data_IF_676749683629
#
_entry.id   IF_676749683629
#
_cell.length_a   1.000
_cell.length_b   1.000
_cell.length_c   1.000
_cell.angle_alpha   90.00
_cell.angle_beta   90.00
_cell.angle_gamma   90.00
#
_symmetry.space_group_name_H-M   'P 1'
#
loop_
_entity.id
_entity.type
_entity.pdbx_description
1 polymer ?
#
# COMPACT_ATOMS: atom_id res chain seq x y z
N UNK A 1 -8.59 28.07 -1.51
CA UNK A 1 -8.90 27.05 -2.74
C UNK A 1 -8.10 26.40 -3.17
N UNK A 2 -6.62 27.36 -3.81
CA UNK A 2 -5.49 26.57 -4.08
C UNK A 2 -4.92 25.47 -3.43
N UNK A 3 -5.02 25.12 -2.12
CA UNK A 3 -4.31 24.26 -1.45
C UNK A 3 -5.17 23.00 -1.84
N UNK A 4 -7.21 23.22 -1.86
CA UNK A 4 -7.70 22.26 -2.21
C UNK A 4 -7.65 21.54 -3.91
N UNK A 5 -7.75 22.46 -4.29
CA UNK A 5 -7.26 22.23 -6.00
C UNK A 5 -6.11 21.25 -6.13
N UNK A 6 -4.63 22.18 -5.51
CA UNK A 6 -3.38 21.41 -5.39
C UNK A 6 -3.98 19.61 -4.85
N UNK A 7 -4.14 19.70 -3.65
CA UNK A 7 -4.90 18.61 -3.34
C UNK A 7 -5.23 17.33 -3.87
N UNK A 8 -6.38 17.67 -4.28
CA UNK A 8 -7.31 17.17 -5.66
C UNK A 8 -6.23 16.37 -6.52
N UNK A 9 -5.72 17.51 -7.59
CA UNK A 9 -4.76 16.99 -8.48
C UNK A 9 -3.81 16.12 -7.83
N UNK A 10 -3.09 16.40 -6.99
CA UNK A 10 -2.15 15.56 -6.08
C UNK A 10 -2.78 13.86 -5.41
N UNK A 11 -4.21 13.62 -5.29
CA UNK A 11 -5.02 12.67 -5.82
C UNK A 11 -4.93 11.98 -6.18
N UNK A 12 -5.50 12.55 -7.93
CA UNK A 12 -5.75 11.85 -9.37
C UNK A 12 -4.25 11.35 -9.38
N UNK A 13 -3.08 12.13 -9.11
CA UNK A 13 -1.82 11.45 -9.37
C UNK A 13 -1.38 10.23 -8.61
N UNK A 14 -1.88 10.17 -7.36
CA UNK A 14 -1.67 8.97 -6.41
C UNK A 14 -2.42 7.91 -6.79
N UNK A 15 -3.94 8.19 -7.42
CA UNK A 15 -4.77 7.49 -8.25
C UNK A 15 -3.96 6.21 -9.56
N UNK A 16 -3.84 6.92 -10.19
CA UNK A 16 -2.87 7.10 -11.63
C UNK A 16 -1.53 6.21 -11.05
N UNK A 17 -0.81 6.37 -10.09
CA UNK A 17 0.28 6.12 -9.73
C UNK A 17 -0.36 4.15 -9.10
N UNK A 18 -1.10 4.54 -8.64
CA UNK A 18 -1.93 2.94 -7.14
C UNK A 18 -2.31 2.03 -8.97
N UNK A 19 -2.97 2.95 -9.98
CA UNK A 19 -3.26 1.87 -10.67
C UNK A 19 -2.34 1.36 -12.04
N UNK A 20 -1.26 2.20 -11.29
CA UNK A 20 0.17 1.33 -13.10
C UNK A 20 1.20 0.76 -11.70
N UNK A 21 1.59 0.79 -10.65
CA UNK A 21 2.04 0.10 -9.99
C UNK A 21 1.25 -0.44 -9.02
N UNK A 22 0.29 -0.55 -8.74
CA UNK A 22 -0.85 -1.60 -8.00
C UNK A 22 -0.20 -0.87 -6.59
N UNK A 23 -0.32 -1.66 -5.42
CA UNK A 23 0.05 -0.78 -3.83
C UNK A 23 1.25 0.05 -3.57
N UNK A 24 1.73 -0.43 -4.66
CA UNK A 24 3.06 1.23 -4.66
C UNK A 24 2.32 2.56 -4.33
N UNK A 25 1.48 2.61 -5.15
CA UNK A 25 1.18 4.12 -5.35
C UNK A 25 0.52 4.92 -4.07
N UNK A 26 -0.45 3.90 -3.52
CA UNK A 26 -0.58 4.55 -2.06
C UNK A 26 0.04 4.98 -0.99
N UNK A 27 1.34 4.58 -1.49
CA UNK A 27 2.23 5.24 -0.15
C UNK A 27 2.09 6.93 -0.23
N UNK A 28 1.96 7.47 -1.55
CA UNK A 28 1.79 9.12 -1.03
C UNK A 28 0.46 9.65 -0.50
N UNK A 29 -0.48 9.02 -0.64
CA UNK A 29 -1.35 9.56 0.33
C UNK A 29 -1.75 9.98 1.43
N UNK A 30 -0.53 9.64 2.56
CA UNK A 30 -0.34 10.01 3.76
C UNK A 30 0.39 11.48 3.78
N UNK A 31 1.55 11.50 3.62
CA UNK A 31 3.11 12.64 2.78
C UNK A 31 1.56 13.95 2.57
N UNK A 32 0.55 13.64 1.17
CA UNK A 32 -0.45 14.50 0.45
C UNK A 32 -1.38 15.13 1.88
N UNK A 33 -1.99 13.98 2.17
CA UNK A 33 -2.85 14.72 3.39
C UNK A 33 -2.66 15.66 4.63
N UNK A 34 -0.99 15.30 5.15
CA UNK A 34 -0.23 15.57 6.21
C UNK A 34 0.18 16.94 5.52
N UNK A 35 0.86 16.98 4.72
CA UNK A 35 1.24 18.24 4.74
C UNK A 35 0.84 18.90 3.47
N UNK A 36 0.20 18.42 2.64
CA UNK A 36 -0.74 19.75 1.32
C UNK A 36 -1.86 20.17 2.17
N UNK A 37 -2.51 18.64 2.59
CA UNK A 37 -4.21 19.12 3.09
C UNK A 37 -3.99 19.55 4.59
N UNK A 38 -2.92 19.64 5.06
CA UNK A 38 -2.69 19.90 6.89
C UNK A 38 -3.34 19.22 8.13
N UNK A 39 -3.66 17.68 7.14
CA UNK A 39 -4.55 16.82 7.71
C UNK A 39 -3.70 16.55 9.32
N UNK A 40 -4.19 15.98 11.23
CA UNK A 40 -3.20 15.49 11.75
C UNK A 40 -3.34 14.04 11.29
N UNK A 41 -1.62 13.33 11.38
CA UNK A 41 -1.00 12.58 11.24
C UNK A 41 -2.05 11.17 10.96
N UNK A 42 -2.23 10.85 12.58
CA UNK A 42 -3.48 10.03 12.89
C UNK A 42 -4.58 9.94 12.49
N UNK A 43 -5.19 11.12 11.84
CA UNK A 43 -6.74 11.02 11.15
C UNK A 43 -6.02 11.00 9.72
N UNK A 44 -5.02 11.26 8.84
CA UNK A 44 -4.65 11.27 7.29
C UNK A 44 -4.08 10.18 7.14
N UNK A 45 -3.58 9.03 8.00
CA UNK A 45 -3.52 7.77 7.95
C UNK A 45 -5.40 6.58 7.99
N UNK A 46 -5.80 7.15 9.23
CA UNK A 46 -6.49 6.22 9.18
C UNK A 46 -7.81 6.96 7.71
N UNK A 47 -7.35 7.81 7.17
CA UNK A 47 -8.24 8.44 5.87
C UNK A 47 -7.60 7.73 4.94
N UNK A 48 -6.08 7.57 5.12
CA UNK A 48 -6.04 6.35 4.06
C UNK A 48 -5.98 5.21 3.32
N UNK A 49 -6.60 4.49 4.62
CA UNK A 49 -6.94 3.36 4.54
C UNK A 49 -8.09 3.49 3.72
N UNK A 50 -9.35 4.15 3.80
CA UNK A 50 -10.01 3.79 3.28
C UNK A 50 -10.52 4.58 1.68
N UNK A 51 -9.48 5.93 1.28
CA UNK A 51 -9.37 6.47 0.18
C UNK A 51 -8.81 5.26 -0.44
N UNK A 52 -7.95 4.86 -0.36
CA UNK A 52 -6.93 3.52 -0.56
C UNK A 52 -8.21 1.97 -1.20
N UNK A 53 -8.67 2.04 0.28
CA UNK A 53 -9.43 0.74 0.05
C UNK A 53 -10.63 0.59 -0.98
N UNK A 54 -11.53 1.78 -0.50
CA UNK A 54 -12.17 2.15 -2.16
C UNK A 54 -11.57 2.06 -3.37
N UNK A 55 -10.33 3.03 -3.77
CA UNK A 55 -9.96 2.55 -4.68
C UNK A 55 -9.15 1.78 -5.76
N UNK A 56 -9.09 0.65 -4.30
CA UNK A 56 -8.37 -0.81 -5.01
C UNK A 56 -9.93 -1.37 -5.37
N UNK A 57 -10.74 -1.30 -4.56
CA UNK A 57 -11.73 -2.06 -5.01
C UNK A 57 -12.82 -1.35 -6.49
N UNK A 58 -12.08 -0.39 -7.07
CA UNK A 58 -12.00 0.10 -8.59
C UNK A 58 -11.56 -0.63 -9.63
N UNK A 59 -9.96 -0.40 -9.02
CA UNK A 59 -8.74 -0.81 -9.45
C UNK A 59 -8.55 -2.30 -9.70
N UNK A 60 -9.75 -2.84 -8.91
CA UNK A 60 -9.53 -4.29 -9.32
C UNK A 60 -10.41 -4.63 -10.16
N UNK A 61 -11.37 -4.18 -10.80
CA UNK A 61 -12.31 -4.30 -11.64
C UNK A 61 -11.31 -4.78 -12.94
N UNK A 62 -10.50 -3.99 -13.79
CA UNK A 62 -10.03 -4.46 -14.75
C UNK A 62 -8.86 -5.91 -14.74
N UNK A 63 -8.50 -5.57 -13.54
CA UNK A 63 -7.04 -6.58 -13.16
C UNK A 63 -7.75 -8.15 -12.82
N UNK A 64 -8.92 -8.00 -12.75
CA UNK A 64 -9.81 -9.14 -12.37
C UNK A 64 -9.91 -10.03 -14.26
N UNK A 65 -11.05 -8.62 -14.54
CA UNK A 65 -11.18 -8.93 -16.54
C UNK A 65 -10.02 -9.24 -17.17
N UNK A 66 -8.97 -9.07 -16.59
CA UNK A 66 -7.63 -9.50 -17.22
C UNK A 66 -6.82 -10.96 -16.90
N UNK A 67 -7.85 -11.45 -15.84
CA UNK A 67 -7.35 -13.03 -15.61
C UNK A 67 -5.70 -12.41 -14.59
N UNK A 68 -5.77 -11.68 -13.71
CA UNK A 68 -4.13 -11.13 -13.54
C UNK A 68 -5.25 -11.17 -11.47
N UNK A 69 -5.95 -12.14 -10.73
CA UNK A 69 -6.26 -11.91 -9.84
C UNK A 69 -5.94 -13.96 -9.66
N UNK A 70 -5.08 -13.82 -8.36
CA UNK A 70 -5.31 -14.89 -7.43
C UNK A 70 -6.19 -15.41 -6.13
N UNK A 71 -7.35 -15.65 -6.86
CA UNK A 71 -8.13 -16.16 -5.65
C UNK A 71 -7.39 -17.11 -3.78
N UNK A 72 -6.73 -18.29 -4.72
CA UNK A 72 -6.33 -18.74 -3.55
C UNK A 72 -5.65 -18.14 -2.84
N UNK A 73 -4.33 -17.44 -3.46
CA UNK A 73 -3.52 -16.44 -2.26
C UNK A 73 -4.68 -15.18 -1.22
N UNK A 74 -5.27 -14.79 -2.48
CA UNK A 74 -6.45 -13.88 -1.61
C UNK A 74 -6.89 -14.65 -0.53
N UNK A 75 -7.74 -15.88 -0.60
CA UNK A 75 -7.92 -16.50 0.82
C UNK A 75 -7.07 -16.69 1.66
N UNK A 76 -5.67 -17.27 1.39
CA UNK A 76 -4.80 -17.77 2.37
C UNK A 76 -4.49 -16.25 3.11
N UNK A 77 -3.84 -15.21 2.37
CA UNK A 77 -3.82 -14.03 2.59
C UNK A 77 -4.37 -13.41 3.37
N UNK A 78 -5.04 -12.49 3.01
CA UNK A 78 -6.38 -11.72 3.96
C UNK A 78 -6.80 -12.00 4.66
N UNK A 79 -7.32 -13.09 5.27
CA UNK A 79 -7.90 -13.50 6.55
C UNK A 79 -7.00 -12.87 7.80
N UNK A 80 -5.78 -13.41 7.59
CA UNK A 80 -4.44 -13.21 8.37
C UNK A 80 -4.03 -12.07 8.53
N UNK A 81 -3.78 -10.92 7.20
CA UNK A 81 -3.67 -9.49 7.15
C UNK A 81 -4.62 -8.42 7.52
N UNK A 82 -5.98 -8.79 7.43
CA UNK A 82 -7.20 -8.64 7.81
C UNK A 82 -6.81 -8.27 9.55
N UNK A 83 -6.86 -9.20 10.28
CA UNK A 83 -6.36 -9.63 11.67
C UNK A 83 -5.63 -8.89 12.05
N UNK A 84 -4.38 -9.00 10.89
CA UNK A 84 -2.61 -7.79 11.52
C UNK A 84 -3.44 -6.46 11.57
N UNK A 85 -4.16 -6.07 9.84
CA UNK A 85 -4.45 -4.98 10.11
C UNK A 85 -5.23 -3.78 11.05
N UNK A 86 -5.82 -5.04 11.92
CA UNK A 86 -6.88 -4.21 13.20
C UNK A 86 -5.80 -4.59 14.20
N UNK A 87 -5.05 -5.59 14.43
CA UNK A 87 -4.06 -5.33 15.39
C UNK A 87 -2.81 -3.95 15.41
N UNK A 88 -2.72 -3.83 14.11
CA UNK A 88 -1.32 -3.00 13.98
C UNK A 88 -2.29 -1.50 14.48
N UNK A 89 -3.44 -1.25 13.60
CA UNK A 89 -3.92 0.22 13.71
C UNK A 89 -4.27 0.81 14.84
N UNK A 90 -5.12 -0.84 16.10
CA UNK A 90 -5.28 -0.57 17.31
C UNK A 90 -4.10 -0.52 18.25
N UNK A 91 -3.17 -1.14 17.61
CA UNK A 91 -1.42 -0.67 18.41
C UNK A 91 -1.01 1.19 18.25
N UNK A 92 -1.40 1.52 17.06
CA UNK A 92 -1.20 2.70 16.90
C UNK A 92 -1.90 3.67 17.31
N UNK A 93 -3.34 2.89 17.70
CA UNK A 93 -4.34 4.12 18.71
C UNK A 93 -4.20 3.90 20.47
N UNK A 94 -2.24 3.55 20.40
CA UNK A 94 -2.83 3.61 21.83
C UNK A 94 -2.00 4.92 22.49
N UNK A 95 -2.02 5.14 23.52
CA UNK A 95 -1.55 6.74 23.84
C UNK A 95 -0.09 6.84 23.98
N UNK A 96 0.57 5.84 24.00
CA UNK A 96 2.01 6.05 23.99
C UNK A 96 2.38 5.84 22.50
N UNK A 97 1.03 5.99 21.86
CA UNK A 97 2.00 6.06 20.44
C UNK A 97 1.89 7.38 19.21
N UNK A 98 2.96 8.17 19.88
CA UNK A 98 2.69 9.95 19.39
C UNK A 98 2.99 9.75 17.58
N UNK A 99 2.03 10.54 17.04
CA UNK A 99 1.93 10.92 15.37
C UNK A 99 3.44 10.99 15.09
N UNK A 100 4.48 11.34 15.63
CA UNK A 100 5.70 10.95 15.41
C UNK A 100 6.25 10.12 15.59
N UNK A 101 6.36 8.85 16.55
CA UNK A 101 6.72 7.48 15.80
C UNK A 101 5.97 6.69 14.84
N UNK A 102 4.83 6.95 14.43
CA UNK A 102 4.10 6.48 13.30
C UNK A 102 4.48 7.51 12.18
N UNK A 103 4.61 8.29 12.19
CA UNK A 103 5.34 9.47 10.71
C UNK A 103 6.88 8.78 10.85
N UNK A 104 8.09 8.63 12.18
CA UNK A 104 8.54 7.46 12.45
C UNK A 104 9.02 6.42 11.77
N UNK A 105 8.18 5.09 11.63
CA UNK A 105 7.78 3.86 11.27
C UNK A 105 7.70 4.47 9.38
N UNK A 106 6.56 5.33 9.45
CA UNK A 106 6.24 5.35 7.71
C UNK A 106 7.47 5.45 7.03
N UNK A 107 8.34 6.45 7.29
CA UNK A 107 9.49 6.92 6.49
C UNK A 107 10.11 6.45 6.38
N UNK A 108 10.43 5.64 7.54
CA UNK A 108 11.53 4.83 7.65
C UNK A 108 10.98 2.73 6.57
N UNK A 109 9.78 3.10 6.50
CA UNK A 109 9.01 1.81 5.64
C UNK A 109 9.13 2.33 3.82
N UNK A 110 8.74 3.95 3.59
CA UNK A 110 8.84 4.46 2.55
C UNK A 110 11.03 4.94 2.11
N UNK A 111 11.75 4.96 3.19
CA UNK A 111 12.95 4.80 2.75
C UNK A 111 13.11 3.37 1.89
N UNK A 112 12.79 2.11 3.09
CA UNK A 112 12.71 0.87 2.39
C UNK A 112 12.19 0.62 0.96
N UNK A 113 11.45 0.64 0.84
CA UNK A 113 10.47 0.67 -0.33
C UNK A 113 10.80 1.05 -1.23
N UNK A 114 11.33 2.66 -1.36
CA UNK A 114 12.17 3.59 -2.45
C UNK A 114 13.87 2.90 -2.54
N UNK A 115 14.49 2.77 -1.54
CA UNK A 115 15.78 1.77 -2.02
C UNK A 115 15.31 0.30 -3.08
N UNK A 116 14.42 -0.40 -2.46
CA UNK A 116 14.36 -1.49 -2.83
C UNK A 116 13.44 -1.48 -4.62
N UNK A 117 12.51 -0.44 -5.00
CA UNK A 117 12.50 -0.02 -6.40
C UNK A 117 13.39 0.56 -7.06
N UNK A 118 14.22 1.30 -6.44
CA UNK A 118 15.55 1.71 -7.30
C UNK A 118 16.57 0.73 -7.65
N UNK A 119 17.13 -0.11 -6.73
CA UNK A 119 18.43 -1.01 -6.69
C UNK A 119 17.73 -1.76 -7.30
N UNK A 120 16.20 -2.69 -7.68
CA UNK A 120 15.40 -3.41 -8.38
C UNK A 120 15.27 -3.00 -9.56
N UNK A 121 15.38 -1.49 -9.85
CA UNK A 121 15.61 -1.15 -11.44
C UNK A 121 15.30 -2.28 -12.70
N UNK A 122 13.59 -2.64 -12.42
CA UNK A 122 13.84 -3.80 -12.87
C UNK A 122 14.81 -4.93 -12.51
N UNK A 123 15.32 -5.64 -11.75
CA UNK A 123 15.39 -7.15 -11.75
C UNK A 123 14.26 -7.50 -12.18
N UNK A 124 14.40 -8.68 -13.34
CA UNK A 124 13.30 -9.99 -13.05
C UNK A 124 13.43 -10.31 -11.67
N UNK A 125 12.11 -10.39 -11.71
CA UNK A 125 12.44 -11.12 -9.92
C UNK A 125 12.06 -12.34 -10.35
N UNK A 126 13.13 -12.83 -11.71
CA UNK A 126 13.83 -14.07 -11.26
C UNK A 126 14.81 -13.55 -10.37
N UNK A 127 14.76 -13.54 -8.97
CA UNK A 127 15.68 -13.59 -7.90
C UNK A 127 15.71 -15.33 -8.05
N UNK A 128 17.17 -15.83 -8.59
CA UNK A 128 17.52 -17.20 -8.96
C UNK A 128 16.95 -17.71 -7.73
N UNK A 129 15.96 -18.88 -7.65
CA UNK A 129 15.16 -19.64 -7.10
C UNK A 129 15.68 -20.27 -5.32
N UNK A 130 16.90 -19.60 -5.49
CA UNK A 130 17.71 -20.13 -4.56
C UNK A 130 18.50 -19.24 -3.48
N UNK A 131 18.21 -17.73 -3.54
CA UNK A 131 19.00 -16.98 -2.79
C UNK A 131 18.58 -15.71 -1.58
N UNK A 132 17.72 -15.71 -1.53
CA UNK A 132 17.66 -14.80 0.00
C UNK A 132 16.39 -15.46 0.86
N UNK A 133 15.16 -16.46 0.42
CA UNK A 133 15.26 -17.38 1.85
C UNK A 133 14.68 -18.79 1.31
N UNK A 134 15.25 -19.86 1.25
CA UNK A 134 15.59 -21.36 0.73
C UNK A 134 14.09 -21.70 1.22
N UNK A 135 12.96 -21.43 0.96
CA UNK A 135 11.92 -22.50 1.60
C UNK A 135 11.58 -24.03 0.51
N UNK A 136 12.98 -24.24 0.23
CA UNK A 136 13.12 -25.47 -0.77
C UNK A 136 13.62 -26.45 -0.03
N UNK A 137 14.73 -26.51 0.48
CA UNK A 137 15.17 -27.27 1.04
C UNK A 137 15.02 -28.03 2.74
N UNK A 138 14.79 -26.81 3.66
CA UNK A 138 15.31 -26.74 5.38
C UNK A 138 13.86 -25.80 6.20
N UNK A 139 13.04 -25.74 5.24
CA UNK A 139 11.42 -25.29 5.79
C UNK A 139 10.68 -25.76 6.40
N UNK A 140 10.41 -25.68 8.37
CA UNK A 140 10.14 -26.37 8.92
C UNK A 140 8.00 -26.16 8.69
N UNK A 141 7.83 -25.20 7.96
CA UNK A 141 6.53 -25.07 7.96
C UNK A 141 6.13 -25.34 7.18
N UNK A 142 4.71 -25.68 6.68
CA UNK A 142 3.95 -25.86 5.41
C UNK A 142 3.58 -24.28 4.71
N UNK A 143 3.44 -24.44 3.66
CA UNK A 143 3.47 -23.52 2.52
C UNK A 143 2.06 -22.15 2.85
N UNK A 144 1.23 -22.82 2.55
CA UNK A 144 -0.18 -22.17 3.64
C UNK A 144 0.21 -21.62 5.04
N UNK A 145 1.00 -22.14 5.75
CA UNK A 145 0.82 -20.99 6.87
C UNK A 145 2.08 -20.29 7.30
N UNK A 146 3.18 -20.11 6.15
CA UNK A 146 4.31 -19.47 5.36
C UNK A 146 3.22 -17.75 4.82
N UNK A 147 1.98 -18.24 4.21
CA UNK A 147 1.49 -16.67 3.64
C UNK A 147 0.69 -16.18 4.69
N UNK A 148 0.29 -17.35 5.13
CA UNK A 148 -1.15 -16.79 6.57
C UNK A 148 0.25 -15.70 7.23
N UNK A 149 1.69 -16.17 8.08
CA UNK A 149 2.00 -15.25 8.81
C UNK A 149 2.88 -14.05 8.50
N UNK A 150 3.00 -14.26 7.08
CA UNK A 150 3.42 -13.31 6.55
C UNK A 150 2.49 -12.38 5.89
N UNK A 151 1.10 -13.02 6.01
CA UNK A 151 -0.10 -11.56 5.68
C UNK A 151 -0.51 -11.36 7.08
N UNK A 152 -0.58 -11.90 8.23
CA UNK A 152 -0.22 -11.02 9.36
C UNK A 152 0.50 -10.56 9.91
N UNK A 153 1.85 -10.35 9.52
CA UNK A 153 3.03 -9.25 9.38
C UNK A 153 2.59 -8.59 8.84
N UNK A 154 2.37 -8.64 7.62
CA UNK A 154 2.27 -6.95 7.07
C UNK A 154 1.22 -6.58 7.46
N UNK A 155 0.25 -7.19 7.47
CA UNK A 155 -1.13 -6.61 7.80
C UNK A 155 -1.14 -5.90 9.53
N UNK A 156 -0.01 -6.50 10.51
CA UNK A 156 0.14 -5.35 11.05
C UNK A 156 0.88 -4.25 11.18
N UNK A 157 2.08 -4.36 10.47
CA UNK A 157 2.86 -2.83 10.09
C UNK A 157 1.94 -2.21 8.96
N UNK A 158 1.36 -2.60 8.41
CA UNK A 158 0.65 -1.85 7.26
C UNK A 158 -0.65 -1.17 8.24
N UNK A 159 -1.32 -1.79 9.35
CA UNK A 159 -2.70 -1.27 9.77
C UNK A 159 -1.82 -0.36 10.89
N UNK A 160 -0.62 -0.33 11.54
CA UNK A 160 0.02 0.53 12.51
C UNK A 160 0.56 1.89 11.67
N UNK A 161 1.36 1.76 10.35
CA UNK A 161 1.31 2.85 9.62
C UNK A 161 0.24 3.30 9.11
N UNK A 162 -0.86 2.79 8.81
CA UNK A 162 -2.39 3.24 8.46
C UNK A 162 -2.18 3.87 6.84
N UNK A 163 -1.43 3.09 6.40
CA UNK A 163 -1.31 3.55 4.62
C UNK A 163 -1.78 2.02 4.14
N UNK A 164 -2.65 1.63 3.22
CA UNK A 164 -3.44 0.52 2.76
C UNK A 164 -2.38 -0.09 2.45
N UNK A 165 -1.00 -0.05 2.00
CA UNK A 165 0.28 -0.51 2.37
C UNK A 165 0.45 -1.79 1.50
N UNK A 166 -0.22 -1.62 0.22
CA UNK A 166 0.37 -2.15 -1.33
C UNK A 166 1.23 -2.50 -1.27
N UNK A 167 2.35 -1.57 -1.31
CA UNK A 167 4.01 -1.44 -1.29
C UNK A 167 4.52 -2.69 -0.66
N UNK A 168 3.55 -2.89 0.58
CA UNK A 168 4.85 -4.19 1.14
C UNK A 168 3.61 -5.26 0.55
N UNK A 169 2.68 -5.35 0.45
CA UNK A 169 1.74 -6.28 0.00
C UNK A 169 2.41 -7.29 -1.36
N UNK A 170 2.90 -6.38 -2.17
CA UNK A 170 3.42 -6.53 -3.77
C UNK A 170 4.78 -7.54 -3.71
N UNK A 171 5.79 -6.97 -2.80
CA UNK A 171 6.94 -7.84 -2.36
C UNK A 171 6.79 -9.01 -1.84
N UNK A 172 5.86 -9.13 -0.70
CA UNK A 172 5.18 -10.40 -0.14
C UNK A 172 4.99 -11.65 -1.21
N UNK A 173 4.29 -11.05 -1.46
CA UNK A 173 2.89 -12.11 -3.06
C UNK A 173 4.03 -12.29 -3.85
N UNK A 174 5.03 -11.62 -4.80
CA UNK A 174 6.02 -12.02 -5.45
C UNK A 174 7.36 -12.47 -5.11
N UNK A 175 7.85 -12.38 -3.79
CA UNK A 175 9.11 -13.10 -3.34
C UNK A 175 8.78 -14.47 -3.07
N UNK A 176 7.52 -14.61 -2.10
CA UNK A 176 7.47 -15.56 -0.80
C UNK A 176 6.17 -16.12 -1.54
N UNK A 177 5.24 -15.68 -1.99
CA UNK A 177 4.16 -16.32 -2.70
C UNK A 177 4.68 -16.81 -4.44
N UNK A 178 5.99 -16.47 -5.14
CA UNK A 178 5.98 -17.06 -6.19
C UNK A 178 4.98 -16.43 -7.17
N UNK A 179 4.45 -15.30 -7.20
CA UNK A 179 2.98 -14.93 -7.84
C UNK A 179 4.12 -13.84 -9.15
N UNK A 180 3.83 -14.24 -10.35
CA UNK A 180 4.11 -13.14 -11.31
C UNK A 180 3.61 -12.27 -10.86
N UNK A 181 4.29 -10.75 -11.30
CA UNK A 181 4.45 -9.05 -10.88
C UNK A 181 3.08 -9.09 -11.18
N UNK A 182 2.33 -9.09 -12.67
CA UNK A 182 0.84 -8.61 -13.23
C UNK A 182 0.30 -9.15 -11.89
N UNK A 183 -0.07 -10.23 -11.70
CA UNK A 183 -0.94 -10.91 -11.10
C UNK A 183 -0.98 -10.52 -9.41
N UNK A 184 0.44 -10.59 -9.23
CA UNK A 184 0.69 -9.95 -7.80
C UNK A 184 -0.06 -8.31 -7.65
N UNK A 185 0.40 -8.02 -8.45
CA UNK A 185 -0.31 -6.21 -8.86
C UNK A 185 -2.06 -6.99 -8.46
N UNK A 186 -2.42 -7.20 -9.35
CA UNK A 186 -4.43 -7.55 -9.43
C UNK A 186 -4.56 -7.82 -7.71
N UNK A 187 -4.16 -9.43 -7.65
CA UNK A 187 -4.46 -9.80 -6.02
C UNK A 187 -4.21 -9.02 -4.81
N UNK A 188 -3.43 -8.25 -4.61
CA UNK A 188 -2.77 -7.17 -4.07
C UNK A 188 -3.78 -5.93 -3.29
N UNK A 189 -4.68 -5.69 -4.97
CA UNK A 189 -6.00 -4.41 -5.14
C UNK A 189 -6.69 -4.84 -4.29
N UNK A 190 -6.85 -6.78 -4.50
CA UNK A 190 -8.10 -7.02 -3.24
C UNK A 190 -7.80 -7.72 -1.96
N UNK A 191 -6.81 -7.45 -1.86
CA UNK A 191 -6.45 -7.60 -0.73
C UNK A 191 -6.28 -6.12 0.68
N UNK A 192 -5.87 -5.18 -0.39
CA UNK A 192 -5.92 -3.99 0.24
C UNK A 192 -7.13 -3.67 0.41
N UNK A 193 -8.10 -4.07 -0.68
CA UNK A 193 -9.54 -3.56 -0.44
C UNK A 193 -9.78 -4.05 1.10
N UNK A 194 -9.68 -5.30 1.26
CA UNK A 194 -10.44 -5.96 2.31
C UNK A 194 -9.44 -5.85 3.84
N UNK A 195 -8.11 -5.46 3.72
CA UNK A 195 -7.47 -5.61 4.97
C UNK A 195 -7.90 -3.77 4.98
N UNK A 196 -8.29 -2.96 4.38
CA UNK A 196 -8.40 -1.34 4.54
C UNK A 196 -9.57 -1.23 5.45
N UNK A 197 -10.41 -2.33 5.21
CA UNK A 197 -12.13 -2.25 6.51
C UNK A 197 -11.57 -2.26 7.92
N UNK A 198 -10.61 -3.19 7.72
CA UNK A 198 -10.43 -3.94 9.32
C UNK A 198 -9.21 -2.75 9.53
N UNK A 199 -8.46 -2.44 9.04
CA UNK A 199 -7.40 -1.25 9.41
C UNK A 199 -7.90 -0.14 9.61
N UNK A 200 -9.37 0.27 8.88
CA UNK A 200 -9.84 1.42 9.33
C UNK A 200 -10.70 1.29 10.70
N UNK A 201 -11.16 -0.14 10.60
CA UNK A 201 -12.23 0.12 11.77
C UNK A 201 -11.13 -0.44 13.16
N UNK A 202 -10.27 -0.36 13.11
CA UNK A 202 -8.55 -0.37 14.44
C UNK A 202 -9.05 1.17 14.42
N UNK A 203 -8.77 2.37 13.65
CA UNK A 203 -8.78 4.00 14.16
C UNK A 203 -10.75 4.42 14.17
N UNK A 204 -11.12 3.74 14.03
CA UNK A 204 -13.14 4.04 13.96
C UNK A 204 -12.80 4.81 15.16
N UNK A 205 -13.55 5.88 15.58
CA UNK A 205 -14.10 6.32 16.80
C UNK A 205 -12.59 6.78 17.57
N UNK A 206 -11.38 6.40 17.36
CA UNK A 206 -10.20 7.11 17.93
C UNK A 206 -9.57 8.27 17.13
N UNK A 207 -10.13 8.41 16.17
CA UNK A 207 -9.50 9.67 15.75
C UNK A 207 -10.35 10.40 15.02
N UNK A 208 -10.16 11.81 14.64
CA UNK A 208 -11.28 12.26 14.43
C UNK A 208 -11.19 12.52 12.17
N UNK A 209 -12.14 12.41 11.72
CA UNK A 209 -12.30 12.15 10.14
C UNK A 209 -12.99 13.23 9.97
N UNK A 210 -12.44 14.28 8.64
CA UNK A 210 -13.52 14.84 7.99
C UNK A 210 -13.54 14.14 6.81
N UNK A 211 -14.88 14.04 7.19
CA UNK A 211 -15.77 13.04 5.97
C UNK A 211 -15.82 13.57 4.27
N UNK A 212 -16.01 15.53 4.77
CA UNK A 212 -15.95 16.03 3.00
C UNK A 212 -14.69 16.12 2.55
N UNK A 213 -13.28 15.81 3.20
CA UNK A 213 -12.32 15.76 2.00
C UNK A 213 -12.25 14.82 1.98
N UNK A 214 -12.40 13.14 3.29
CA UNK A 214 -12.23 11.85 2.80
C UNK A 214 -12.86 11.67 1.18
N UNK A 215 -14.18 11.99 1.26
CA UNK A 215 -14.90 11.78 0.03
C UNK A 215 -14.55 12.21 -1.12
N UNK A 216 -14.01 13.67 -1.51
CA UNK A 216 -14.09 14.28 -2.32
C UNK A 216 -12.64 13.69 -3.14
N UNK A 217 -11.67 13.45 -1.81
CA UNK A 217 -10.45 12.96 -2.07
C UNK A 217 -10.22 11.87 -2.78
N UNK A 218 -10.85 10.69 -1.94
CA UNK A 218 -11.52 9.28 -2.70
C UNK A 218 -12.31 9.19 -4.17
N UNK A 219 -12.67 10.47 -4.50
CA UNK A 219 -13.44 10.07 -5.84
C UNK A 219 -12.14 10.68 -6.68
N UNK A 220 -11.93 11.93 -6.31
CA UNK A 220 -10.34 12.18 -6.90
C UNK A 220 -9.46 11.37 -6.98
N UNK A 221 -8.63 10.29 -6.34
CA UNK A 221 -7.95 8.92 -6.29
C UNK A 221 -8.84 7.71 -7.22
N UNK A 222 -9.80 7.55 -6.87
CA UNK A 222 -11.32 6.51 -7.59
C UNK A 222 -10.47 6.99 -9.25
N UNK A 223 -11.03 8.21 -9.57
CA UNK A 223 -10.55 8.84 -11.08
C UNK A 223 -9.26 8.39 -11.78
N UNK A 224 -8.26 8.65 -10.83
CA UNK A 224 -7.24 8.53 -10.79
C UNK A 224 -6.83 7.16 -11.54
N UNK A 225 -7.20 6.01 -10.69
CA UNK A 225 -6.56 4.89 -10.40
C UNK A 225 -7.72 4.00 -11.93
N UNK A 226 -8.31 4.38 -12.51
CA UNK A 226 -9.15 4.01 -13.64
C UNK A 226 -8.31 4.67 -15.29
N UNK A 227 -7.85 5.60 -14.72
CA UNK A 227 -7.07 5.58 -15.58
C UNK A 227 -5.43 4.81 -15.75
N UNK A 228 -4.94 5.17 -14.78
CA UNK A 228 -3.70 4.68 -14.46
C UNK A 228 -3.79 3.06 -14.62
N UNK A 229 -4.89 2.20 -14.15
CA UNK A 229 -4.95 0.59 -14.78
C UNK A 229 -5.08 0.44 -16.35
N UNK A 230 -6.14 1.55 -17.04
CA UNK A 230 -6.01 1.03 -18.34
C UNK A 230 -4.27 1.82 -18.75
N UNK A 231 -3.49 2.59 -18.40
CA UNK A 231 -2.38 2.19 -18.96
C UNK A 231 -1.03 1.52 -18.78
N UNK A 232 -1.35 1.13 -17.69
CA UNK A 232 -0.60 -0.08 -17.20
C UNK A 232 -0.21 -1.04 -18.48
N UNK A 233 -1.00 -1.26 -19.67
CA UNK A 233 -0.86 -1.75 -20.97
C UNK A 233 0.24 -1.24 -22.00
N UNK A 234 0.44 0.20 -21.67
CA UNK A 234 0.87 0.97 -22.39
C UNK A 234 2.64 1.35 -21.73
N UNK A 235 2.91 0.67 -20.79
CA UNK A 235 4.47 1.55 -19.68
C UNK A 235 4.43 0.55 -19.29
N UNK A 236 6.06 0.57 -19.33
CA UNK A 236 6.86 -0.32 -19.10
C UNK A 236 7.05 -0.41 -17.90
N UNK A 237 6.98 -1.42 -16.59
CA UNK A 237 6.74 -1.82 -15.48
C UNK A 237 7.99 -1.04 -14.84
N UNK A 238 9.36 -1.16 -15.53
CA UNK A 238 10.42 -1.45 -15.42
C UNK A 238 10.85 0.24 -15.13
N UNK A 239 10.60 1.26 -16.18
CA UNK A 239 11.08 2.33 -15.80
C UNK A 239 9.96 3.35 -14.59
N UNK A 240 9.09 3.12 -14.56
CA UNK A 240 7.77 3.45 -13.60
C UNK A 240 8.23 3.12 -12.49
N UNK A 241 8.50 1.98 -12.12
CA UNK A 241 9.21 1.85 -11.03
C UNK A 241 10.37 2.02 -10.47
N UNK A 242 11.07 2.37 -11.23
CA UNK A 242 12.65 2.61 -10.71
C UNK A 242 12.50 4.43 -10.74
N UNK A 243 11.60 4.76 -11.66
CA UNK A 243 11.47 6.64 -11.74
C UNK A 243 10.37 7.01 -10.31
N UNK A 244 9.19 6.18 -9.85
CA UNK A 244 8.73 6.30 -8.60
C UNK A 244 9.12 5.99 -7.52
N UNK A 245 10.38 5.07 -7.66
CA UNK A 245 11.29 4.72 -6.72
C UNK A 245 12.42 6.29 -5.90
N UNK A 246 12.68 6.63 -7.01
CA UNK A 246 13.32 8.27 -6.65
C UNK A 246 12.53 9.19 -6.34
N UNK A 247 11.23 9.15 -6.49
CA UNK A 247 10.01 10.26 -6.37
C UNK A 247 10.03 9.56 -4.78
N UNK A 248 9.75 8.44 -4.31
CA UNK A 248 9.54 8.07 -2.97
C UNK A 248 10.32 8.31 -1.95
N UNK A 249 11.64 8.20 -2.57
CA UNK A 249 12.68 7.93 -1.76
C UNK A 249 12.66 9.76 -1.32
N UNK A 250 12.30 10.90 -2.31
CA UNK A 250 12.40 12.54 -1.95
C UNK A 250 11.30 12.60 -1.12
N UNK A 251 9.90 12.01 -1.18
CA UNK A 251 9.15 12.07 -0.09
C UNK A 251 9.70 11.57 1.28
N UNK A 252 10.35 10.44 1.26
CA UNK A 252 10.45 9.64 2.08
C UNK A 252 11.70 10.71 3.35
N UNK A 253 12.78 11.21 2.50
CA UNK A 253 13.88 12.27 3.07
C UNK A 253 12.56 13.28 3.63
N UNK A 254 11.82 14.07 3.09
CA UNK A 254 11.23 15.17 3.11
C UNK A 254 9.93 14.65 4.85
N UNK A 255 9.37 13.62 4.57
CA UNK A 255 8.99 13.11 5.31
C UNK A 255 9.68 12.99 7.09
N UNK A 256 11.09 12.52 7.08
CA UNK A 256 11.84 12.38 7.53
C UNK A 256 12.42 13.74 8.56
N UNK A 257 12.63 14.52 7.57
CA UNK A 257 12.98 15.71 8.11
C UNK A 257 12.14 16.89 8.96
N UNK A 258 10.97 16.63 8.73
CA UNK A 258 9.91 17.60 9.04
C UNK A 258 8.72 17.22 10.20
N UNK A 259 9.64 16.17 10.83
CA UNK A 259 8.85 15.25 11.22
C UNK A 259 7.74 15.89 12.98
#
# INVERSE_FOLDING_TARGET
>A
MLITVTGHLLAICIGISLGLIGGGGSILAAPVLIYVMSVPAKSAFAMTLVIVGVASVIGTIPHWQQGNVNFKIVALFAPASMTGAYLGARLASLPFVTPTIQLVTFGVMMLIASITMIRKGASKSEVPLESIVDYGKHSILPKWLAIALEGLVVGIITGFIGIGGGFLVIPALVLLGKTPMKEAVGTSLIILALKSVTGFAGYFGRVPIDWNLLISFTIAASMGILVGSHLTKFTSPKQLEKGFGYFVLAVAIFVLIKR
#
